data_IF_321095639492
#
_entry.id   IF_321095639492
#
_cell.length_a   1.000
_cell.length_b   1.000
_cell.length_c   1.000
_cell.angle_alpha   90.00
_cell.angle_beta   90.00
_cell.angle_gamma   90.00
#
_symmetry.space_group_name_H-M   'P 1'
#
loop_
_entity.id
_entity.type
_entity.pdbx_description
1 polymer ?
#
# COMPACT_ATOMS: atom_id res chain seq x y z
N UNK A 1 -3.65 -8.15 2.72
CA UNK A 1 -5.14 -7.39 2.56
C UNK A 1 -5.90 -8.54 2.05
N UNK A 2 -7.22 -8.63 1.77
CA UNK A 2 -8.03 -9.30 1.51
C UNK A 2 -9.23 -8.10 0.73
N UNK A 3 -9.02 -8.73 -0.41
CA UNK A 3 -9.90 -8.43 -1.64
C UNK A 3 -11.67 -8.74 -0.98
N UNK A 4 -12.18 -7.49 -0.95
CA UNK A 4 -13.50 -7.31 -0.45
C UNK A 4 -14.57 -6.93 -1.49
N UNK A 5 -15.73 -7.23 -1.38
CA UNK A 5 -16.69 -7.22 -2.39
C UNK A 5 -17.42 -5.27 -2.54
N UNK A 6 -17.34 -4.95 -3.35
CA UNK A 6 -18.19 -3.68 -3.48
C UNK A 6 -19.46 -3.65 -3.43
N UNK A 7 -20.23 -2.66 -3.15
CA UNK A 7 -21.79 -2.58 -3.05
C UNK A 7 -21.85 -2.79 -4.26
N UNK A 8 -23.01 -3.30 -4.97
CA UNK A 8 -23.78 -3.51 -5.98
C UNK A 8 -23.76 -1.94 -6.81
N UNK A 9 -24.22 -0.89 -5.81
CA UNK A 9 -24.50 0.25 -6.58
C UNK A 9 -23.20 0.95 -7.19
N UNK A 10 -22.06 0.46 -6.32
CA UNK A 10 -20.67 0.96 -6.64
C UNK A 10 -20.03 -0.13 -7.91
N UNK A 11 -20.35 -1.25 -8.12
CA UNK A 11 -19.28 -1.90 -8.75
C UNK A 11 -19.44 -1.68 -10.44
N UNK A 12 -20.10 -1.26 -11.16
CA UNK A 12 -20.03 -0.66 -12.19
C UNK A 12 -18.95 0.72 -12.05
N UNK A 13 -18.64 1.36 -11.58
CA UNK A 13 -17.77 2.15 -11.49
C UNK A 13 -16.19 1.64 -11.40
N UNK A 14 -15.79 0.55 -11.75
CA UNK A 14 -15.02 -0.30 -11.63
C UNK A 14 -14.00 -0.01 -10.42
N UNK A 15 -12.48 -0.62 -9.68
CA UNK A 15 -11.48 -0.78 -9.42
C UNK A 15 -11.85 -1.96 -7.93
N UNK A 16 -11.31 -1.61 -7.36
CA UNK A 16 -11.34 -2.56 -6.22
C UNK A 16 -11.08 -2.07 -4.43
N UNK A 17 -11.86 -3.03 -3.89
CA UNK A 17 -11.63 -2.96 -2.10
C UNK A 17 -10.98 -3.92 -1.71
N UNK A 18 -9.97 -3.33 -0.51
CA UNK A 18 -9.55 -4.19 0.14
C UNK A 18 -9.49 -3.80 1.68
N UNK A 19 -9.15 -4.83 2.33
CA UNK A 19 -9.58 -4.95 4.22
C UNK A 19 -8.54 -5.79 4.63
N UNK A 20 -8.33 -5.49 5.57
CA UNK A 20 -7.34 -5.94 6.69
C UNK A 20 -7.54 -4.92 8.31
N UNK A 21 -7.92 -6.15 8.92
CA UNK A 21 -8.72 -6.07 10.38
C UNK A 21 -9.82 -4.39 10.37
N UNK A 22 -9.28 -3.48 10.80
CA UNK A 22 -10.57 -2.27 10.64
C UNK A 22 -9.80 -0.93 9.46
N UNK A 23 -8.93 -1.60 8.97
CA UNK A 23 -8.33 -1.06 8.00
C UNK A 23 -9.02 -1.40 6.20
N UNK A 24 -9.50 -0.26 5.58
CA UNK A 24 -9.99 -0.60 4.26
C UNK A 24 -9.29 0.21 3.21
N UNK A 25 -9.11 -0.28 2.10
CA UNK A 25 -8.59 0.52 0.96
C UNK A 25 -9.23 0.52 -0.48
N UNK A 26 -9.57 1.49 -0.86
CA UNK A 26 -10.61 1.48 -1.86
C UNK A 26 -9.96 2.15 -2.61
N UNK A 27 -9.83 1.52 -3.87
CA UNK A 27 -8.83 1.70 -5.43
C UNK A 27 -9.72 2.42 -6.39
N UNK A 28 -10.20 3.33 -7.21
CA UNK A 28 -10.86 3.45 -8.32
C UNK A 28 -10.16 3.84 -9.30
N UNK A 29 -11.18 3.82 -10.35
CA UNK A 29 -10.95 3.93 -11.60
C UNK A 29 -10.99 5.05 -11.51
N UNK A 30 -9.84 6.33 -12.58
CA UNK A 30 -9.64 7.57 -12.72
C UNK A 30 -9.35 8.01 -14.18
N UNK A 31 -9.79 8.75 -15.05
CA UNK A 31 -9.47 8.37 -16.59
C UNK A 31 -8.27 9.80 -16.74
N UNK A 32 -7.68 9.83 -17.44
CA UNK A 32 -6.48 10.35 -17.66
C UNK A 32 -5.75 10.48 -16.06
N UNK A 33 -5.56 9.49 -15.64
CA UNK A 33 -5.02 9.32 -14.22
C UNK A 33 -3.27 9.60 -14.22
N UNK A 34 -3.27 10.32 -13.21
CA UNK A 34 -1.66 11.27 -12.49
C UNK A 34 -1.54 9.96 -11.46
N UNK A 35 -0.37 9.64 -10.88
CA UNK A 35 -0.76 9.18 -9.94
C UNK A 35 0.20 10.77 -8.88
N UNK A 36 0.22 10.87 -8.10
CA UNK A 36 0.92 11.98 -6.63
C UNK A 36 2.42 11.46 -6.04
N UNK A 37 3.14 12.18 -6.55
CA UNK A 37 4.66 12.25 -6.51
C UNK A 37 4.57 12.12 -4.76
N UNK A 38 4.26 13.06 -4.41
CA UNK A 38 4.48 13.52 -2.91
C UNK A 38 3.22 12.78 -1.65
N UNK A 39 2.26 12.87 -2.39
CA UNK A 39 1.43 12.40 -1.54
C UNK A 39 0.91 11.02 -1.53
N UNK A 40 1.17 9.74 -0.44
CA UNK A 40 1.23 8.68 0.04
C UNK A 40 0.01 8.42 1.17
N UNK A 41 -0.09 7.17 1.57
CA UNK A 41 -0.71 6.80 2.76
C UNK A 41 0.71 6.17 3.15
N UNK A 42 0.73 6.12 4.72
CA UNK A 42 1.29 5.39 5.52
C UNK A 42 0.78 4.15 5.97
N UNK A 43 1.12 2.77 6.05
CA UNK A 43 0.43 1.70 6.86
C UNK A 43 1.61 1.06 7.60
N UNK A 44 0.69 0.88 8.94
CA UNK A 44 1.86 0.19 9.79
C UNK A 44 1.89 -1.23 9.34
N UNK A 45 2.71 -2.30 9.56
CA UNK A 45 2.78 -3.68 9.29
C UNK A 45 3.48 -4.30 10.48
N UNK A 46 2.25 -5.09 10.91
CA UNK A 46 3.02 -6.04 12.37
C UNK A 46 3.86 -6.89 11.68
N UNK A 47 3.98 -7.58 10.30
CA UNK A 47 5.33 -8.41 9.87
C UNK A 47 5.81 -7.97 8.47
N UNK A 48 6.57 -6.31 9.28
CA UNK A 48 7.51 -5.93 8.25
C UNK A 48 8.29 -6.86 7.63
N UNK A 49 9.03 -7.14 7.95
CA UNK A 49 10.51 -8.10 7.02
C UNK A 49 9.46 -9.28 6.19
N UNK A 50 8.67 -9.57 6.80
CA UNK A 50 8.43 -10.69 6.02
C UNK A 50 7.37 -10.44 4.86
N UNK A 51 6.74 -9.28 5.11
CA UNK A 51 6.05 -8.50 4.04
C UNK A 51 7.48 -7.84 3.15
N UNK A 52 7.89 -7.24 3.13
CA UNK A 52 9.64 -6.97 2.18
C UNK A 52 9.81 -8.37 1.28
N UNK A 53 10.00 -9.36 2.06
CA UNK A 53 10.24 -11.06 1.66
C UNK A 53 9.71 -10.99 0.31
N UNK A 54 7.90 -11.05 0.54
CA UNK A 54 7.28 -11.45 -0.21
C UNK A 54 6.89 -10.38 -1.31
N UNK A 55 7.16 -9.16 -1.36
CA UNK A 55 6.66 -8.03 -2.06
C UNK A 55 8.42 -8.39 -2.73
N UNK A 56 9.18 -8.41 -2.65
CA UNK A 56 10.76 -8.82 -3.42
C UNK A 56 10.88 -10.10 -4.10
N UNK A 57 10.07 -11.13 -3.74
CA UNK A 57 10.00 -12.05 -4.36
C UNK A 57 8.62 -12.55 -5.45
N UNK A 58 7.88 -11.30 -6.01
CA UNK A 58 7.25 -10.48 -6.89
C UNK A 58 7.74 -9.45 -7.44
N UNK A 59 8.85 -9.23 -7.29
CA UNK A 59 9.45 -8.45 -8.11
C UNK A 59 8.98 -6.54 -7.66
N UNK A 60 8.57 -6.40 -6.77
CA UNK A 60 8.17 -5.18 -6.29
C UNK A 60 9.48 -4.71 -5.98
N UNK A 61 10.01 -3.25 -6.40
CA UNK A 61 10.80 -2.54 -5.43
C UNK A 61 10.71 -2.42 -4.43
N UNK A 62 11.56 -2.27 -3.39
CA UNK A 62 11.53 -1.94 -2.27
C UNK A 62 12.80 -1.28 -1.95
N UNK A 63 12.33 0.71 -1.77
CA UNK A 63 13.35 1.62 -1.25
C UNK A 63 13.22 1.93 -0.09
N UNK A 64 14.49 1.39 1.13
CA UNK A 64 14.36 1.55 2.58
C UNK A 64 15.06 3.07 2.52
N UNK A 65 13.96 3.51 3.47
CA UNK A 65 14.32 4.86 4.34
C UNK A 65 15.11 4.72 5.70
N UNK A 66 16.17 5.30 6.05
CA UNK A 66 17.03 5.35 7.14
C UNK A 66 16.63 6.65 7.66
N UNK A 67 16.20 7.56 7.46
CA UNK A 67 16.25 8.90 8.09
C UNK A 67 15.91 9.32 9.18
N UNK A 68 15.01 8.32 9.74
CA UNK A 68 14.32 8.32 10.77
C UNK A 68 14.91 7.88 12.11
N UNK A 69 15.31 8.11 12.93
CA UNK A 69 15.83 7.08 14.28
C UNK A 69 14.97 6.23 14.87
N UNK A 70 14.93 5.25 15.10
CA UNK A 70 14.25 4.47 15.62
C UNK A 70 12.84 3.88 14.70
N UNK A 71 12.86 4.14 13.46
CA UNK A 71 11.54 4.08 12.50
C UNK A 71 12.32 3.11 11.19
N UNK A 72 11.75 1.87 10.88
CA UNK A 72 11.76 1.08 10.12
C UNK A 72 10.99 1.35 8.91
N UNK A 73 11.22 1.87 7.76
CA UNK A 73 9.64 2.16 7.02
C UNK A 73 11.03 1.72 4.98
N UNK A 74 9.98 1.49 4.31
CA UNK A 74 10.51 1.68 3.02
C UNK A 74 9.29 2.57 1.95
N UNK A 75 9.28 2.58 1.28
CA UNK A 75 8.44 3.49 -0.05
C UNK A 75 8.42 2.27 -1.31
N UNK A 76 7.10 1.50 -1.25
CA UNK A 76 7.22 0.61 -3.08
C UNK A 76 6.21 1.78 -3.77
N UNK A 77 5.64 0.83 -5.20
CA UNK A 77 4.73 1.94 -6.09
C UNK A 77 3.97 0.79 -6.32
N UNK A 78 2.23 0.94 -6.43
CA UNK A 78 1.95 -0.13 -7.39
C UNK A 78 1.85 -0.09 -8.78
N UNK A 79 1.12 -0.93 -9.63
CA UNK A 79 1.58 -0.80 -11.20
C UNK A 79 1.68 0.44 -11.70
N UNK A 80 0.54 1.31 -11.09
CA UNK A 80 0.03 2.57 -11.44
C UNK A 80 1.14 3.86 -11.21
N UNK A 81 1.99 3.68 -10.21
CA UNK A 81 2.70 4.18 -9.92
C UNK A 81 2.07 5.26 -8.80
N UNK A 82 1.51 4.57 -7.88
CA UNK A 82 0.92 4.90 -6.88
C UNK A 82 1.76 5.03 -5.58
N UNK A 83 2.07 5.61 -5.07
CA UNK A 83 3.25 5.75 -4.18
C UNK A 83 2.90 5.19 -2.63
N UNK A 84 3.60 4.20 -2.05
CA UNK A 84 3.12 3.45 -0.74
C UNK A 84 4.07 3.65 0.61
N UNK A 85 4.05 3.89 1.35
CA UNK A 85 4.81 3.47 2.44
C UNK A 85 4.80 2.54 3.50
N UNK A 86 5.45 1.70 3.71
CA UNK A 86 5.29 0.53 4.84
C UNK A 86 6.08 1.14 6.04
N UNK A 87 5.90 0.71 7.07
CA UNK A 87 6.26 1.36 8.74
C UNK A 87 6.07 0.08 9.52
N UNK A 88 7.08 -0.35 9.82
CA UNK A 88 7.27 -1.66 11.07
C UNK A 88 6.15 -1.15 12.37
N UNK A 89 5.60 -1.86 12.79
CA UNK A 89 4.37 -1.53 13.63
C UNK A 89 5.48 -1.61 14.90
N UNK A 90 6.27 -2.55 15.22
CA UNK A 90 7.00 -3.23 16.38
C UNK A 90 8.06 -1.63 16.59
N UNK A 91 8.34 -0.77 17.69
CA UNK A 91 9.74 -0.30 17.97
C UNK A 91 11.13 -0.91 17.46
N UNK A 92 12.05 -0.25 17.54
CA UNK A 92 13.82 -1.04 16.60
C UNK A 92 13.72 -1.55 18.11
#
# INVERSE_FOLDING_TARGET
MEEISKPAALAKRGGCWFKSGVVQIHVGVEHDFRAAKKAHPALKCADYEGLISRLCAVDVEVTRANDIPGVRRCHIHDPFGNRIELIAEEPL
#
